data_IF_133091793728
#
_entry.id   IF_133091793728
#
_cell.length_a   1.000
_cell.length_b   1.000
_cell.length_c   1.000
_cell.angle_alpha   90.00
_cell.angle_beta   90.00
_cell.angle_gamma   90.00
#
_symmetry.space_group_name_H-M   'P 1'
#
loop_
_entity.id
_entity.type
_entity.pdbx_description
1 polymer ?
#
# COMPACT_ATOMS: atom_id res chain seq x y z
N UNK A 1 45.86 10.16 -60.43
CA UNK A 1 44.25 9.22 -59.88
C UNK A 1 44.22 8.98 -58.35
N UNK A 2 43.94 9.95 -57.57
CA UNK A 2 43.44 9.32 -56.20
C UNK A 2 42.64 8.63 -56.52
N UNK A 3 42.61 7.36 -55.48
CA UNK A 3 41.88 6.85 -54.54
C UNK A 3 41.56 7.38 -53.34
N UNK A 4 40.25 7.45 -52.69
CA UNK A 4 39.82 8.58 -51.24
C UNK A 4 39.06 7.11 -50.80
N UNK A 5 39.35 6.88 -50.14
CA UNK A 5 38.97 5.59 -49.43
C UNK A 5 38.09 6.22 -47.64
N UNK A 6 36.96 6.11 -48.26
CA UNK A 6 35.85 6.04 -47.48
C UNK A 6 35.28 4.89 -45.99
N UNK A 7 36.17 5.35 -45.51
CA UNK A 7 36.18 4.47 -43.96
C UNK A 7 34.47 4.95 -43.01
N UNK A 8 33.96 3.64 -43.61
CA UNK A 8 32.31 3.73 -42.61
C UNK A 8 32.22 3.49 -41.25
N UNK A 9 32.46 4.37 -40.55
CA UNK A 9 32.75 4.02 -38.59
C UNK A 9 31.03 3.57 -38.80
N UNK A 10 30.57 2.38 -38.30
CA UNK A 10 29.25 2.06 -37.93
C UNK A 10 29.20 1.98 -36.01
N UNK A 11 28.72 3.03 -35.84
CA UNK A 11 28.39 3.13 -34.69
C UNK A 11 27.03 2.07 -33.91
N UNK A 12 27.66 1.43 -33.62
CA UNK A 12 26.71 0.14 -32.40
C UNK A 12 26.49 1.16 -31.55
N UNK A 13 24.81 1.07 -31.38
CA UNK A 13 24.12 1.89 -30.14
C UNK A 13 23.99 0.25 -29.50
N UNK A 14 24.84 0.31 -28.62
CA UNK A 14 24.05 -0.77 -27.60
C UNK A 14 22.81 -0.48 -26.71
N UNK A 15 22.00 -1.05 -26.66
CA UNK A 15 20.60 -0.82 -26.23
C UNK A 15 21.22 -1.29 -24.18
N UNK A 16 21.10 -0.10 -23.49
CA UNK A 16 21.56 0.08 -22.11
C UNK A 16 20.34 -0.82 -21.72
N UNK A 17 20.23 -2.05 -21.34
CA UNK A 17 19.78 -3.44 -20.54
C UNK A 17 19.76 -2.04 -19.15
N UNK A 18 18.20 -1.77 -18.79
CA UNK A 18 18.84 -1.08 -17.18
C UNK A 18 17.75 -2.19 -16.55
N UNK A 19 18.61 -2.43 -15.65
CA UNK A 19 18.36 -3.75 -15.04
C UNK A 19 17.81 -3.18 -13.80
N UNK A 20 16.40 -3.84 -13.73
CA UNK A 20 14.99 -3.24 -13.07
C UNK A 20 16.19 -3.29 -11.27
N UNK A 21 15.92 -2.06 -10.91
CA UNK A 21 16.51 -2.34 -9.00
C UNK A 21 15.39 -3.33 -8.45
N UNK A 22 16.17 -4.64 -8.01
CA UNK A 22 15.38 -5.14 -7.04
C UNK A 22 16.23 -5.16 -5.37
N UNK A 23 14.97 -5.04 -4.56
CA UNK A 23 16.22 -4.83 -3.10
C UNK A 23 14.77 -5.92 -2.41
N UNK A 24 15.63 -6.56 -1.93
CA UNK A 24 15.66 -7.64 -0.85
C UNK A 24 15.42 -7.58 0.61
N UNK A 25 14.28 -7.35 1.78
CA UNK A 25 14.53 -7.15 2.71
C UNK A 25 13.75 -8.39 3.74
N UNK A 26 14.22 -8.71 5.40
CA UNK A 26 14.04 -9.45 5.68
C UNK A 26 13.33 -8.62 7.06
N UNK A 27 12.40 -9.44 8.08
CA UNK A 27 12.06 -9.86 9.22
C UNK A 27 13.28 -10.02 9.83
N UNK A 28 13.32 -9.54 11.34
CA UNK A 28 14.29 -9.60 12.51
C UNK A 28 14.34 -10.88 12.56
N UNK A 29 13.35 -11.45 12.58
CA UNK A 29 13.36 -13.64 12.84
C UNK A 29 13.59 -13.97 11.29
N UNK A 30 13.83 -13.50 10.69
CA UNK A 30 13.91 -13.59 8.92
C UNK A 30 13.17 -14.72 7.90
N UNK A 31 11.78 -14.84 8.97
CA UNK A 31 10.41 -15.56 8.31
C UNK A 31 9.67 -14.63 7.04
N UNK A 32 9.19 -13.74 7.32
CA UNK A 32 8.96 -12.77 6.35
C UNK A 32 9.88 -12.19 5.49
N UNK A 33 10.06 -12.55 3.99
CA UNK A 33 11.17 -11.83 3.01
C UNK A 33 10.08 -10.61 2.37
N UNK A 34 10.54 -9.68 2.06
CA UNK A 34 9.87 -8.65 1.27
C UNK A 34 10.64 -8.56 -0.50
N UNK A 35 10.24 -8.22 -1.39
CA UNK A 35 11.14 -8.11 -2.20
C UNK A 35 10.38 -7.04 -3.24
N UNK A 36 11.00 -5.98 -3.22
CA UNK A 36 10.75 -4.64 -3.42
C UNK A 36 11.48 -4.49 -5.12
N UNK A 37 10.94 -3.47 -6.12
CA UNK A 37 11.11 -3.71 -7.34
C UNK A 37 10.96 -1.85 -7.39
N UNK A 38 11.89 -1.28 -8.15
CA UNK A 38 11.56 0.01 -8.41
C UNK A 38 11.93 0.63 -9.97
N UNK A 39 11.75 0.09 -10.74
CA UNK A 39 11.66 0.28 -12.15
C UNK A 39 10.80 1.07 -12.89
N UNK A 40 10.39 0.60 -13.42
CA UNK A 40 8.58 2.04 -13.85
C UNK A 40 7.93 2.51 -13.21
N UNK A 41 7.36 1.25 -11.84
CA UNK A 41 6.74 1.50 -10.80
C UNK A 41 6.96 0.61 -9.59
N UNK A 42 6.90 1.39 -8.33
CA UNK A 42 7.23 0.91 -7.33
C UNK A 42 6.29 -0.66 -7.42
N UNK A 43 6.43 -1.63 -7.14
CA UNK A 43 5.78 -2.55 -6.61
C UNK A 43 6.36 -3.75 -5.68
N UNK A 44 6.14 -4.48 -4.54
CA UNK A 44 5.96 -5.52 -4.13
C UNK A 44 5.38 -7.10 -3.81
N UNK A 45 6.72 -7.90 -3.26
CA UNK A 45 5.80 -9.13 -3.13
C UNK A 45 6.30 -9.43 -1.59
N UNK A 46 5.74 -10.30 -1.07
CA UNK A 46 6.11 -10.70 0.14
C UNK A 46 5.77 -12.32 0.41
N UNK A 47 6.80 -12.79 0.86
CA UNK A 47 6.89 -14.54 1.30
C UNK A 47 6.98 -14.26 2.70
N UNK A 48 6.18 -15.86 3.16
CA UNK A 48 7.04 -15.86 4.53
C UNK A 48 7.37 -17.68 4.84
N UNK A 49 8.48 -18.08 5.17
CA UNK A 49 9.24 -19.19 5.06
C UNK A 49 9.17 -20.08 3.85
N UNK A 50 9.41 -18.72 2.79
CA UNK A 50 9.48 -19.33 1.43
C UNK A 50 7.75 -19.59 0.89
N UNK A 51 6.98 -19.31 1.60
CA UNK A 51 5.44 -19.48 0.97
C UNK A 51 5.30 -18.03 0.52
N UNK A 52 4.86 -18.13 -0.91
CA UNK A 52 4.42 -17.33 -1.29
C UNK A 52 2.81 -16.08 -0.53
N UNK A 53 3.19 -15.11 -0.07
CA UNK A 53 1.79 -14.49 0.73
C UNK A 53 1.29 -13.43 -0.59
N UNK A 54 1.97 -12.58 -0.55
CA UNK A 54 1.68 -11.50 -2.05
C UNK A 54 2.91 -12.02 -2.93
N UNK A 55 2.10 -11.58 -4.09
CA UNK A 55 2.24 -11.57 -5.81
C UNK A 55 2.58 -10.38 -5.60
N UNK A 56 3.29 -9.47 -6.99
CA UNK A 56 3.13 -8.47 -7.32
C UNK A 56 2.59 -7.01 -7.21
N UNK A 57 2.83 -6.59 -5.97
CA UNK A 57 1.97 -5.49 -5.46
C UNK A 57 2.34 -4.13 -6.14
N UNK A 58 1.71 -3.78 -7.26
CA UNK A 58 1.93 -1.80 -7.37
C UNK A 58 1.51 -1.24 -6.70
N UNK A 59 2.33 -0.09 -6.53
CA UNK A 59 1.56 1.22 -5.54
C UNK A 59 1.92 2.46 -6.32
N UNK A 60 1.14 3.47 -5.80
CA UNK A 60 1.51 4.56 -6.36
C UNK A 60 0.15 5.77 -5.66
N UNK A 61 0.88 7.02 -5.38
CA UNK A 61 0.12 8.51 -4.99
C UNK A 61 0.34 9.27 -5.97
N UNK A 62 -0.99 9.88 -6.50
CA UNK A 62 -1.27 10.34 -7.27
C UNK A 62 -1.38 12.38 -6.79
N UNK A 63 -0.21 12.68 -6.57
CA UNK A 63 -0.30 14.54 -5.92
C UNK A 63 -0.06 15.90 -6.81
N UNK A 64 -1.65 16.01 -6.90
CA UNK A 64 -2.02 17.43 -8.39
C UNK A 64 -1.72 16.74 -8.80
N UNK A 65 -0.57 16.54 -10.45
CA UNK A 65 -0.44 15.61 -11.69
C UNK A 65 0.62 15.33 -11.33
N UNK A 66 1.54 14.93 -10.44
CA UNK A 66 2.77 14.42 -10.58
C UNK A 66 2.18 12.34 -9.45
N UNK A 67 2.66 11.16 -10.34
CA UNK A 67 2.38 10.06 -9.95
C UNK A 67 3.62 9.43 -9.08
N UNK A 68 3.72 9.52 -7.65
CA UNK A 68 4.67 9.04 -6.89
C UNK A 68 4.40 7.69 -6.82
N UNK A 69 6.18 6.92 -6.64
CA UNK A 69 5.98 5.65 -7.09
C UNK A 69 6.84 5.47 -8.19
N UNK A 70 6.41 6.20 -9.08
CA UNK A 70 7.03 5.84 -11.19
C UNK A 70 8.26 6.95 -10.80
N UNK A 71 8.99 7.59 -10.16
CA UNK A 71 10.23 7.95 -10.58
C UNK A 71 10.95 7.54 -9.84
N UNK A 72 12.54 7.89 -10.65
CA UNK A 72 13.84 7.25 -10.22
C UNK A 72 13.63 7.52 -8.72
N UNK A 73 14.44 6.12 -8.36
CA UNK A 73 14.76 6.21 -6.61
C UNK A 73 15.95 6.47 -6.77
N UNK A 74 16.46 8.12 -6.01
CA UNK A 74 17.35 8.53 -5.72
C UNK A 74 18.68 7.52 -4.78
N UNK A 75 17.92 7.43 -3.58
CA UNK A 75 18.50 6.84 -2.57
C UNK A 75 17.80 5.83 -1.83
N UNK A 76 18.70 4.59 -1.41
CA UNK A 76 17.70 3.38 -0.48
C UNK A 76 18.44 3.37 0.81
N UNK A 77 17.75 3.75 2.06
CA UNK A 77 18.81 3.39 3.08
C UNK A 77 18.13 2.37 4.22
N UNK A 78 18.32 1.62 5.10
CA UNK A 78 17.91 0.76 5.40
C UNK A 78 18.04 1.05 6.67
N UNK A 79 17.64 0.73 8.32
CA UNK A 79 17.65 0.37 9.29
C UNK A 79 17.25 -0.94 10.27
N UNK A 80 17.88 -1.28 11.04
CA UNK A 80 16.81 -2.40 12.02
C UNK A 80 16.22 -1.05 13.31
N UNK A 81 15.41 -1.52 14.03
CA UNK A 81 14.89 -0.87 15.20
C UNK A 81 14.16 -1.72 16.16
N UNK A 82 14.86 -2.02 17.40
CA UNK A 82 14.25 -2.91 18.37
C UNK A 82 14.02 -1.88 20.08
N UNK A 83 12.91 -1.01 19.86
CA UNK A 83 12.60 -0.31 20.88
C UNK A 83 11.29 -0.31 21.86
N UNK A 84 11.74 -0.27 22.96
CA UNK A 84 10.74 -0.39 24.23
C UNK A 84 9.68 0.34 24.11
N UNK A 85 8.16 0.27 24.12
CA UNK A 85 7.34 1.30 23.56
C UNK A 85 5.65 0.90 25.09
N UNK A 86 5.69 1.54 25.85
CA UNK A 86 5.04 1.73 27.04
C UNK A 86 3.48 2.46 25.82
N UNK A 87 1.78 2.06 26.22
CA UNK A 87 0.87 2.27 25.57
C UNK A 87 0.65 3.20 26.84
N UNK A 88 0.27 4.88 26.24
CA UNK A 88 -0.56 5.62 26.85
C UNK A 88 -1.66 5.33 27.45
N UNK A 89 -2.42 4.29 26.84
CA UNK A 89 -3.39 3.76 27.68
C UNK A 89 -3.24 2.70 27.94
N UNK A 90 -3.44 2.17 29.12
CA UNK A 90 -3.03 0.65 29.76
C UNK A 90 -4.50 -0.34 28.37
N UNK A 91 -3.37 -1.32 28.19
CA UNK A 91 -4.05 -2.47 27.65
C UNK A 91 -3.99 -4.06 28.62
N UNK A 92 -4.35 -4.93 27.71
CA UNK A 92 -3.51 -6.53 28.29
C UNK A 92 -2.50 -6.21 28.56
N UNK A 93 -1.46 -5.47 27.79
CA UNK A 93 -0.11 -5.59 28.49
C UNK A 93 -0.16 -3.43 28.71
N UNK A 94 1.24 -3.38 29.48
CA UNK A 94 1.41 -1.74 29.55
C UNK A 94 2.81 -1.50 28.65
N UNK A 95 3.47 -2.85 28.17
CA UNK A 95 4.63 -1.89 27.06
C UNK A 95 4.87 -3.59 26.03
N UNK A 96 5.11 -2.66 24.83
CA UNK A 96 5.10 -3.94 23.94
C UNK A 96 7.02 -3.68 23.26
N UNK A 97 7.28 -4.80 22.12
CA UNK A 97 8.68 -4.10 21.73
C UNK A 97 8.57 -3.79 19.83
N UNK A 98 8.74 -2.68 19.88
CA UNK A 98 8.84 -2.32 18.40
C UNK A 98 9.74 -2.69 18.01
N UNK A 99 9.67 -4.10 16.97
CA UNK A 99 10.71 -4.49 16.47
C UNK A 99 10.48 -5.36 15.28
N UNK A 100 11.59 -4.22 14.16
CA UNK A 100 11.18 -4.43 12.48
C UNK A 100 12.67 -3.53 11.73
N UNK A 101 13.06 -4.64 10.59
CA UNK A 101 13.81 -4.06 9.74
C UNK A 101 12.73 -3.04 8.50
N UNK A 102 13.68 -1.52 8.23
CA UNK A 102 13.15 -1.10 7.68
C UNK A 102 13.81 -0.63 6.21
N UNK A 103 13.38 -0.39 5.32
CA UNK A 103 13.73 0.08 3.98
C UNK A 103 13.10 1.40 3.55
N UNK A 104 13.51 2.41 3.34
CA UNK A 104 13.23 3.89 2.74
C UNK A 104 13.71 4.19 1.08
N UNK A 105 13.13 4.55 0.39
CA UNK A 105 13.20 4.64 -0.70
C UNK A 105 12.83 6.09 -0.94
N UNK A 106 13.90 6.47 -1.23
CA UNK A 106 14.01 8.42 -1.00
C UNK A 106 13.74 9.07 -2.28
N UNK A 107 13.32 9.87 -2.66
CA UNK A 107 12.96 10.64 -3.67
C UNK A 107 13.36 11.96 -3.47
N UNK A 108 12.88 12.99 -4.69
CA UNK A 108 13.03 14.43 -4.34
C UNK A 108 12.17 15.14 -3.35
N UNK A 109 10.88 14.72 -3.51
CA UNK A 109 9.85 15.50 -2.63
C UNK A 109 9.51 14.72 -1.55
N UNK A 110 9.83 13.06 -1.97
CA UNK A 110 8.59 12.18 -0.80
C UNK A 110 9.64 11.30 -0.58
N UNK A 111 8.89 10.05 -0.09
CA UNK A 111 9.56 8.92 0.54
C UNK A 111 8.80 8.12 0.50
N UNK A 112 9.30 6.49 0.30
CA UNK A 112 8.55 5.32 0.68
C UNK A 112 8.91 4.58 1.29
N UNK A 113 8.19 4.28 2.74
CA UNK A 113 9.07 3.43 3.86
C UNK A 113 8.43 2.61 4.25
N UNK A 114 9.21 1.30 4.09
CA UNK A 114 8.63 -0.01 4.31
C UNK A 114 9.22 -0.60 5.45
N UNK A 115 8.38 -1.74 6.30
CA UNK A 115 8.51 -1.67 7.68
C UNK A 115 8.43 -3.20 7.93
N UNK A 116 9.10 -4.81 7.96
CA UNK A 116 9.01 -5.55 7.83
C UNK A 116 9.49 -6.33 9.25
N UNK A 117 8.30 -6.55 9.61
CA UNK A 117 8.19 -7.17 11.02
C UNK A 117 7.56 -9.00 10.90
N UNK A 118 7.95 -9.36 12.13
CA UNK A 118 7.68 -10.74 12.31
C UNK A 118 6.43 -11.24 12.22
N UNK A 119 5.72 -10.53 12.36
CA UNK A 119 4.33 -10.82 12.49
C UNK A 119 3.32 -9.70 10.98
N UNK A 120 4.54 -9.37 10.31
CA UNK A 120 3.81 -8.89 9.07
C UNK A 120 4.77 -7.60 8.19
N UNK A 121 4.02 -6.73 7.50
CA UNK A 121 4.70 -5.84 6.69
C UNK A 121 3.63 -4.57 6.11
N UNK A 122 4.52 -3.61 6.42
CA UNK A 122 3.72 -2.27 6.06
C UNK A 122 4.15 -1.81 5.64
N UNK A 123 3.18 -0.54 4.70
CA UNK A 123 4.20 0.68 3.62
C UNK A 123 3.51 1.62 3.98
N UNK A 124 3.95 2.62 3.46
CA UNK A 124 3.81 4.42 3.70
C UNK A 124 4.17 5.02 2.40
N UNK A 125 3.70 5.98 2.35
CA UNK A 125 4.30 7.63 1.83
C UNK A 125 4.84 8.70 2.63
N UNK A 126 5.35 9.33 2.49
CA UNK A 126 5.81 10.04 3.31
C UNK A 126 6.27 11.38 2.23
N UNK A 127 5.38 12.60 2.46
CA UNK A 127 5.41 13.67 1.65
C UNK A 127 6.77 14.10 2.64
N UNK A 128 7.57 15.19 2.22
CA UNK A 128 9.07 15.49 2.65
C UNK A 128 8.94 17.07 2.25
N UNK A 129 8.44 17.28 1.16
CA UNK A 129 8.11 18.73 0.81
C UNK A 129 6.83 19.49 1.25
N UNK A 130 6.60 21.03 1.31
CA UNK A 130 5.61 21.70 1.34
C UNK A 130 4.59 21.65 0.27
N UNK A 131 4.21 20.24 -0.62
CA UNK A 131 3.63 20.59 -1.48
C UNK A 131 2.04 20.64 -1.55
N UNK A 132 1.72 21.73 -2.05
CA UNK A 132 0.65 22.72 -2.14
C UNK A 132 -0.95 21.69 -2.67
N UNK A 133 -0.58 20.76 -4.34
CA UNK A 133 -1.68 19.97 -4.38
C UNK A 133 -2.34 18.93 -3.63
N UNK A 134 -3.35 18.91 -4.20
CA UNK A 134 -4.41 17.59 -4.13
C UNK A 134 -3.88 16.52 -4.08
N UNK A 135 -3.81 15.93 -3.21
CA UNK A 135 -3.85 14.17 -3.49
C UNK A 135 -5.11 14.06 -4.34
N UNK A 136 -5.00 13.41 -5.03
CA UNK A 136 -6.33 12.93 -6.13
C UNK A 136 -6.64 11.75 -5.91
N UNK A 137 -5.73 10.27 -5.78
CA UNK A 137 -5.66 8.71 -6.07
C UNK A 137 -4.56 8.61 -4.95
N UNK A 138 -4.65 7.05 -4.47
CA UNK A 138 -4.03 6.06 -3.97
C UNK A 138 -4.52 4.75 -4.35
N UNK A 139 -3.24 4.30 -5.48
CA UNK A 139 -3.20 2.84 -5.74
C UNK A 139 -2.95 1.96 -4.46
N UNK A 140 -3.02 1.12 -4.22
CA UNK A 140 -3.31 0.02 -3.20
C UNK A 140 -3.61 -1.15 -3.21
N UNK A 141 -2.45 -2.32 -4.07
CA UNK A 141 -3.11 -3.48 -4.14
C UNK A 141 -2.47 -4.54 -3.34
N UNK A 142 -3.11 -5.77 -3.25
CA UNK A 142 -3.02 -6.77 -2.52
C UNK A 142 -3.08 -8.08 -3.50
N UNK A 143 -2.33 -8.66 -4.00
CA UNK A 143 -3.00 -9.43 -4.89
C UNK A 143 -1.96 -10.92 -4.04
N UNK A 144 -2.95 -11.89 -4.38
CA UNK A 144 -2.51 -13.34 -4.13
C UNK A 144 -1.93 -14.66 -5.39
N UNK A 145 -2.03 -13.63 -6.59
CA UNK A 145 -1.86 -14.84 -7.59
C UNK A 145 -2.25 -15.96 -7.88
N UNK A 146 -3.56 -16.13 -6.78
CA UNK A 146 -4.39 -17.50 -6.84
C UNK A 146 -5.70 -17.10 -5.59
N UNK A 147 -6.59 -17.89 -5.86
CA UNK A 147 -8.05 -17.38 -5.33
C UNK A 147 -8.00 -18.17 -3.81
N UNK A 148 -8.17 -17.60 -3.02
CA UNK A 148 -7.93 -17.97 -1.62
C UNK A 148 -9.61 -17.47 -1.05
N UNK A 149 -9.83 -18.36 0.24
CA UNK A 149 -10.77 -17.69 1.21
C UNK A 149 -10.62 -16.80 1.55
N UNK A 150 -11.84 -15.78 2.32
CA UNK A 150 -11.62 -14.57 2.34
C UNK A 150 -13.08 -14.35 3.55
N UNK A 151 -12.49 -13.75 4.34
CA UNK A 151 -13.50 -13.05 5.48
C UNK A 151 -13.77 -11.68 5.41
N UNK A 152 -14.63 -10.89 4.78
CA UNK A 152 -15.36 -9.52 4.25
C UNK A 152 -16.50 -9.00 5.06
N UNK A 153 -16.66 -7.90 5.15
CA UNK A 153 -18.16 -7.17 6.13
C UNK A 153 -18.23 -6.31 4.43
N UNK A 154 -19.12 -7.04 3.85
CA UNK A 154 -19.43 -6.30 2.46
C UNK A 154 -20.15 -4.98 2.73
N UNK A 155 -20.05 -4.37 1.45
CA UNK A 155 -21.24 -3.17 1.45
C UNK A 155 -20.80 -2.76 0.13
N UNK A 156 -22.40 -1.83 -0.39
CA UNK A 156 -22.02 -1.33 -1.58
C UNK A 156 -22.55 -0.20 -1.30
N UNK A 157 -22.05 0.71 -0.26
CA UNK A 157 -22.04 2.16 0.33
C UNK A 157 -21.11 2.54 1.59
N UNK A 158 -20.69 3.73 1.04
CA UNK A 158 -19.60 4.52 1.56
C UNK A 158 -20.12 4.78 3.08
N UNK A 159 -21.72 4.89 2.72
CA UNK A 159 -22.41 5.71 4.64
C UNK A 159 -23.10 4.00 4.55
N UNK A 160 -23.03 3.46 5.73
CA UNK A 160 -22.93 2.35 5.88
C UNK A 160 -23.25 2.03 7.70
N UNK A 161 -23.94 1.06 8.68
CA UNK A 161 -24.22 1.08 10.05
C UNK A 161 -22.80 0.18 10.16
N UNK A 162 -22.86 -0.73 8.98
CA UNK A 162 -21.29 -1.71 8.96
C UNK A 162 -21.99 -2.81 10.31
N UNK A 163 -23.23 -3.19 10.19
CA UNK A 163 -23.97 -3.95 11.46
C UNK A 163 -24.19 -5.45 10.94
N UNK A 164 -23.58 -6.04 10.12
CA UNK A 164 -23.82 -7.36 9.31
C UNK A 164 -22.73 -8.35 9.78
N UNK A 165 -22.97 -9.30 8.89
CA UNK A 165 -22.09 -10.70 9.75
C UNK A 165 -21.05 -10.65 8.34
N UNK A 166 -20.04 -11.44 8.69
CA UNK A 166 -18.71 -11.50 7.84
C UNK A 166 -19.34 -12.64 6.94
N UNK A 167 -19.03 -11.94 5.32
CA UNK A 167 -18.85 -13.42 4.30
C UNK A 167 -17.79 -13.97 4.10
N UNK A 168 -17.62 -15.20 4.17
CA UNK A 168 -16.67 -16.20 3.97
C UNK A 168 -16.77 -16.72 2.75
N UNK A 169 -16.03 -16.40 1.91
CA UNK A 169 -15.88 -16.72 0.03
C UNK A 169 -14.28 -16.71 -0.37
N UNK A 170 -14.45 -17.65 -0.99
CA UNK A 170 -13.50 -17.50 -2.24
C UNK A 170 -13.09 -15.71 -2.83
N UNK A 171 -12.12 -15.28 -3.06
CA UNK A 171 -12.21 -13.73 -3.29
C UNK A 171 -12.67 -13.70 -5.05
N UNK A 172 -12.73 -14.64 -6.02
CA UNK A 172 -13.53 -14.37 -7.12
C UNK A 172 -14.75 -14.58 -6.84
N UNK A 173 -15.18 -15.08 -6.11
CA UNK A 173 -16.63 -15.43 -5.66
C UNK A 173 -17.84 -13.91 -5.15
N UNK A 174 -16.56 -12.78 -4.24
CA UNK A 174 -17.21 -11.89 -3.78
C UNK A 174 -17.87 -11.27 -5.17
N UNK A 175 -18.93 -10.48 -4.70
CA UNK A 175 -19.94 -9.47 -5.55
C UNK A 175 -18.51 -8.15 -6.20
N UNK A 176 -18.36 -7.82 -7.44
CA UNK A 176 -16.88 -7.21 -7.66
C UNK A 176 -17.13 -5.36 -7.40
N UNK A 177 -18.62 -5.35 -7.72
CA UNK A 177 -19.62 -3.84 -6.99
C UNK A 177 -19.45 -3.63 -5.61
N UNK A 178 -18.88 -4.60 -5.15
CA UNK A 178 -18.79 -4.26 -3.11
C UNK A 178 -17.70 -4.47 -2.97
N UNK A 179 -17.47 -3.73 -1.88
CA UNK A 179 -16.20 -3.67 -1.05
C UNK A 179 -16.56 -3.81 0.75
N UNK A 180 -15.10 -4.25 1.23
CA UNK A 180 -15.01 -4.68 2.38
C UNK A 180 -14.63 -3.56 3.29
N UNK A 181 -15.02 -2.88 4.96
CA UNK A 181 -13.89 -1.96 5.63
C UNK A 181 -13.09 -2.70 5.62
N UNK A 182 -12.00 -2.29 6.34
CA UNK A 182 -10.80 -2.99 7.36
C UNK A 182 -11.30 -2.63 8.25
N UNK A 183 -10.46 -4.06 9.11
CA UNK A 183 -9.38 -5.48 8.41
C UNK A 183 -10.54 -6.45 7.32
N UNK A 184 -9.90 -6.95 6.77
CA UNK A 184 -10.33 -7.99 5.56
C UNK A 184 -9.15 -9.34 5.96
N UNK A 185 -9.35 -10.31 6.19
CA UNK A 185 -8.82 -11.53 5.98
C UNK A 185 -9.20 -12.53 5.67
N UNK A 186 -7.64 -13.13 5.02
CA UNK A 186 -7.44 -14.07 3.77
C UNK A 186 -7.01 -15.38 4.10
N UNK A 187 -7.56 -16.28 3.73
CA UNK A 187 -6.69 -17.89 4.21
C UNK A 187 -5.33 -17.85 3.15
N UNK A 188 -3.94 -17.70 3.59
CA UNK A 188 -3.12 -18.60 2.32
C UNK A 188 -2.53 -19.48 3.24
N UNK A 189 -2.44 -20.77 2.11
CA UNK A 189 -2.05 -22.01 3.05
C UNK A 189 -2.92 -22.36 4.25
N UNK A 190 -1.42 -22.17 4.76
CA UNK A 190 -1.85 -22.56 6.47
C UNK A 190 -1.44 -21.13 7.00
N UNK A 191 -1.29 -19.61 6.42
CA UNK A 191 -1.41 -18.40 7.60
C UNK A 191 -2.60 -18.17 7.08
N UNK A 192 -3.23 -16.93 8.03
CA UNK A 192 -4.16 -15.68 8.24
C UNK A 192 -3.37 -14.80 7.90
N UNK A 193 -3.63 -14.16 6.91
CA UNK A 193 -3.23 -13.08 5.98
C UNK A 193 -4.55 -11.92 6.70
N UNK A 194 -3.98 -10.61 7.61
CA UNK A 194 -4.62 -9.82 7.36
C UNK A 194 -4.47 -8.04 7.19
N UNK A 195 -5.46 -7.92 6.06
CA UNK A 195 -5.40 -6.52 5.13
C UNK A 195 -5.54 -5.26 6.42
N UNK A 196 -5.10 -4.20 6.75
CA UNK A 196 -5.39 -3.47 7.46
C UNK A 196 -4.92 -2.27 7.43
N UNK A 197 -5.10 -0.86 7.74
CA UNK A 197 -4.14 0.38 8.23
C UNK A 197 -4.08 0.78 9.21
N UNK A 198 -3.31 1.51 9.85
CA UNK A 198 -3.04 2.02 10.84
C UNK A 198 -2.20 3.74 10.24
N UNK A 199 -2.33 4.37 11.89
CA UNK A 199 -1.81 5.71 11.65
C UNK A 199 -2.80 6.51 10.73
N UNK A 200 -3.88 6.80 11.01
CA UNK A 200 -5.37 7.37 10.16
C UNK A 200 -5.51 8.25 10.69
N UNK A 201 -4.82 9.91 9.80
CA UNK A 201 -5.04 11.04 10.37
C UNK A 201 -5.36 11.72 9.47
N UNK A 202 -6.39 12.43 9.56
CA UNK A 202 -6.92 13.65 8.20
C UNK A 202 -6.45 13.17 6.65
N UNK A 203 -6.91 12.00 6.94
CA UNK A 203 -6.88 10.94 5.60
C UNK A 203 -7.85 9.70 5.51
N UNK A 204 -8.65 10.19 4.02
CA UNK A 204 -9.63 8.74 4.31
C UNK A 204 -9.36 7.40 4.28
N UNK A 205 -10.20 7.03 4.94
CA UNK A 205 -10.06 5.25 5.77
C UNK A 205 -10.08 4.41 4.46
N UNK A 206 -9.30 3.68 4.15
CA UNK A 206 -8.91 2.24 2.75
C UNK A 206 -10.43 1.59 3.57
N UNK A 207 -11.08 1.14 2.03
CA UNK A 207 -12.07 -0.04 1.58
C UNK A 207 -11.25 -1.10 1.41
N UNK A 208 -11.86 -2.21 0.90
CA UNK A 208 -11.08 -3.54 0.29
C UNK A 208 -12.16 -3.82 -1.15
N UNK A 209 -11.72 -3.26 -1.95
CA UNK A 209 -12.92 -3.95 -2.96
C UNK A 209 -11.78 -4.87 -4.06
N UNK A 210 -12.84 -6.25 -3.89
CA UNK A 210 -12.50 -7.69 -4.39
C UNK A 210 -12.11 -7.61 -6.05
N UNK A 211 -11.24 -7.77 -6.39
CA UNK A 211 -10.67 -7.98 -8.01
C UNK A 211 -10.80 -9.63 -7.99
N UNK A 212 -10.28 -9.61 -9.20
CA UNK A 212 -9.51 -11.60 -9.57
C UNK A 212 -8.11 -11.70 -8.71
N UNK A 213 -8.02 -12.26 -7.79
CA UNK A 213 -7.32 -12.87 -7.02
C UNK A 213 -6.79 -12.09 -6.18
N UNK A 214 -7.11 -10.86 -5.76
CA UNK A 214 -6.52 -9.40 -4.65
C UNK A 214 -8.01 -8.52 -4.53
N UNK A 215 -7.30 -7.51 -3.62
CA UNK A 215 -8.15 -7.11 -2.70
C UNK A 215 -7.21 -5.31 -3.59
N UNK A 216 -8.09 -4.30 -4.04
CA UNK A 216 -7.70 -2.87 -4.48
C UNK A 216 -8.40 -2.01 -3.25
N UNK A 217 -7.12 -1.24 -2.95
CA UNK A 217 -7.91 -0.10 -1.53
C UNK A 217 -8.67 0.86 -2.66
N UNK A 218 -9.73 1.66 -2.15
CA UNK A 218 -10.48 2.30 -2.50
C UNK A 218 -10.71 3.23 -1.31
N UNK A 219 -10.89 4.41 -1.63
CA UNK A 219 -11.34 5.50 -0.73
C UNK A 219 -12.59 6.75 -1.26
N UNK A 220 -13.10 7.14 -0.07
CA UNK A 220 -14.13 8.15 -0.08
C UNK A 220 -13.42 9.28 -0.73
N UNK A 221 -13.72 10.01 -1.55
CA UNK A 221 -12.93 11.13 -2.35
C UNK A 221 -13.43 12.58 -1.22
N UNK A 222 -13.24 13.66 -0.74
CA UNK A 222 -13.24 14.70 -0.08
C UNK A 222 -14.80 15.26 -0.07
N UNK A 223 -15.18 15.34 0.81
CA UNK A 223 -17.11 16.15 1.08
C UNK A 223 -16.69 17.33 -0.07
N UNK A 224 -17.55 17.46 -0.65
CA UNK A 224 -18.24 18.74 -1.09
C UNK A 224 -19.16 19.52 -0.75
N UNK A 225 -20.57 19.15 -0.60
CA UNK A 225 -21.54 19.20 0.10
C UNK A 225 -22.11 18.68 1.08
N UNK A 226 -22.46 18.91 2.33
CA UNK A 226 -22.63 17.81 3.36
C UNK A 226 -23.88 18.45 3.74
N UNK A 227 -24.86 17.51 3.91
CA UNK A 227 -26.18 17.52 4.19
C UNK A 227 -26.59 17.04 5.60
N UNK A 228 -28.01 17.13 6.28
CA UNK A 228 -28.05 16.35 7.29
C UNK A 228 -28.83 15.18 6.78
N UNK A 229 -28.79 13.72 7.79
CA UNK A 229 -29.33 12.80 7.25
C UNK A 229 -30.49 12.67 8.18
N UNK A 230 -31.83 12.80 7.19
CA UNK A 230 -33.46 12.87 7.48
C UNK A 230 -33.63 11.80 9.08
N UNK A 231 -34.01 11.95 10.20
CA UNK A 231 -34.17 11.57 10.78
C UNK A 231 -33.08 11.01 12.10
N UNK A 232 -31.88 11.37 12.01
CA UNK A 232 -30.61 11.39 12.72
C UNK A 232 -29.54 12.15 12.81
N UNK A 233 -29.17 12.76 13.65
CA UNK A 233 -28.25 13.59 13.63
C UNK A 233 -26.97 13.53 13.21
N UNK A 234 -26.61 12.51 12.26
CA UNK A 234 -25.65 12.48 11.26
C UNK A 234 -25.67 13.22 9.89
N UNK A 235 -24.64 14.14 9.24
CA UNK A 235 -23.87 14.49 8.40
C UNK A 235 -23.58 13.60 7.43
N UNK A 236 -24.12 13.56 5.68
CA UNK A 236 -23.37 12.81 5.44
C UNK A 236 -23.17 14.07 3.68
N UNK A 237 -21.64 13.21 2.97
CA UNK A 237 -21.20 14.18 1.85
C UNK A 237 -22.50 13.61 0.87
N UNK A 238 -23.43 14.54 0.36
CA UNK A 238 -24.13 14.59 -1.12
C UNK A 238 -23.48 15.01 -1.90
N UNK A 239 -22.43 15.49 -2.76
CA UNK A 239 -21.41 15.24 -3.45
C UNK A 239 -19.94 15.20 -2.85
N UNK A 240 -19.10 14.90 -3.99
CA UNK A 240 -17.41 15.05 -3.21
C UNK A 240 -16.66 15.47 -4.24
N UNK A 241 -15.86 15.92 -4.05
CA UNK A 241 -14.67 16.31 -4.97
C UNK A 241 -13.95 15.90 -5.90
N UNK A 242 -13.00 15.71 -6.67
CA UNK A 242 -12.11 14.48 -7.32
C UNK A 242 -10.89 14.67 -6.90
N UNK A 243 -10.85 14.50 -5.55
CA UNK A 243 -9.67 14.37 -4.88
C UNK A 243 -9.75 13.82 -3.18
N UNK A 244 -8.97 13.02 -2.77
CA UNK A 244 -8.84 12.61 -1.35
C UNK A 244 -8.58 13.75 -0.55
N UNK A 245 -7.83 14.22 -0.16
CA UNK A 245 -7.86 15.50 0.61
C UNK A 245 -7.07 16.85 -0.71
N UNK A 246 -7.12 17.82 -0.26
CA UNK A 246 -7.35 19.13 -0.65
C UNK A 246 -6.14 20.26 -0.54
N UNK A 247 -4.75 19.10 0.58
CA UNK A 247 -3.38 19.80 0.33
C UNK A 247 -2.55 18.84 0.66
N UNK A 248 -1.94 18.09 -0.36
CA UNK A 248 -0.68 17.01 0.54
C UNK A 248 -0.01 17.34 1.72
N UNK A 249 0.77 18.94 1.69
CA UNK A 249 1.25 19.02 2.51
C UNK A 249 2.86 18.50 2.72
N UNK A 250 3.29 18.65 3.96
CA UNK A 250 4.42 17.80 4.44
C UNK A 250 3.62 17.10 5.48
N UNK A 251 3.63 15.49 5.36
CA UNK A 251 3.11 14.39 5.90
C UNK A 251 3.36 13.19 6.09
N UNK A 252 3.06 12.56 7.12
CA UNK A 252 3.59 11.07 6.45
C UNK A 252 1.76 10.22 6.39
N UNK A 253 1.92 9.67 5.66
CA UNK A 253 0.54 9.07 5.29
C UNK A 253 0.24 7.60 5.95
N UNK A 254 -1.13 6.89 5.96
CA UNK A 254 -1.20 6.26 6.83
C UNK A 254 -0.65 4.92 6.22
N UNK A 255 -0.51 3.78 7.01
CA UNK A 255 0.47 2.51 6.71
C UNK A 255 -0.70 1.96 6.38
N UNK A 256 -0.29 0.97 5.37
CA UNK A 256 -0.72 -0.57 4.55
C UNK A 256 -0.23 -1.65 5.20
N UNK A 257 -1.08 -2.45 5.86
CA UNK A 257 -0.93 -3.32 6.53
C UNK A 257 -1.28 -4.58 6.12
N UNK A 258 -0.11 -5.41 6.39
CA UNK A 258 0.13 -7.08 5.91
C UNK A 258 0.22 -7.83 7.30
N UNK A 259 -0.71 -8.03 7.77
CA UNK A 259 -0.32 -8.80 9.08
C UNK A 259 -0.18 -10.49 8.57
N UNK A 260 0.90 -11.12 9.30
CA UNK A 260 0.71 -12.51 9.40
C UNK A 260 0.64 -13.63 10.20
N UNK A 261 -0.02 -14.61 10.35
CA UNK A 261 -0.20 -15.13 11.77
C UNK A 261 -0.14 -16.64 11.16
N UNK A 262 0.13 -17.51 12.30
CA UNK A 262 -0.25 -19.07 12.24
C UNK A 262 -1.54 -19.20 12.34
N UNK A 263 -1.92 -20.03 11.66
CA UNK A 263 -2.96 -20.93 12.19
C UNK A 263 -3.41 -21.57 13.27
#
# INVERSE_FOLDING_TARGET
>A
MNHILFLLTAAFCFPSITVAKIIEAGSPDKKNVITIETDNQVSYSLSRNGTKILDTCPLSLTVGNDTWGTDKCRKITRKSVSEKVEFIVPRKYKETVDNYNQVELIYKDYKIEFRIYNDGVAYRFVSTANNKQPVKKESVSFRFGQDHTSYTLLTDQLQNWFEQDYTVKPINALPKDSFSVAPVMVEVDKYKVLLAEANLYNYPGMYLQPALESFHGIFANYPDKEVPYEGDNKIYASTRKDYLIPTCGKRVFPWRVTGIFDN
#
